data_IF_969612953527
#
_entry.id   IF_969612953527
#
_cell.length_a   1.000
_cell.length_b   1.000
_cell.length_c   1.000
_cell.angle_alpha   90.00
_cell.angle_beta   90.00
_cell.angle_gamma   90.00
#
_symmetry.space_group_name_H-M   'P 1'
#
loop_
_entity.id
_entity.type
_entity.pdbx_description
1 polymer ?
#
# COMPACT_ATOMS: atom_id res chain seq x y z
N UNK A 1 -2.49 10.99 -6.51
CA UNK A 1 -3.54 10.30 -6.01
C UNK A 1 -5.03 11.59 -5.11
N UNK A 2 -4.97 12.16 -6.09
CA UNK A 2 -6.20 12.80 -5.92
C UNK A 2 -7.62 12.85 -5.87
N UNK A 3 -8.22 11.48 -6.14
CA UNK A 3 -9.40 10.55 -6.27
C UNK A 3 -9.29 10.29 -5.70
N UNK A 4 -8.23 8.76 -5.19
CA UNK A 4 -8.31 7.76 -4.22
C UNK A 4 -7.38 8.02 -3.48
N UNK A 5 -8.68 7.45 -2.10
CA UNK A 5 -7.51 7.59 -0.96
C UNK A 5 -6.43 6.36 -1.01
N UNK A 6 -6.81 5.22 -1.67
CA UNK A 6 -5.77 4.15 -1.57
C UNK A 6 -4.77 4.93 -2.48
N UNK A 7 -4.69 5.51 -3.41
CA UNK A 7 -3.78 5.95 -4.22
C UNK A 7 -2.91 6.77 -3.45
N UNK A 8 -3.49 7.92 -3.03
CA UNK A 8 -2.98 8.70 -1.66
C UNK A 8 -1.90 8.34 -1.22
N UNK A 9 -2.68 7.29 0.23
CA UNK A 9 -1.74 6.78 1.29
C UNK A 9 -0.58 5.68 0.31
N UNK A 10 -1.11 5.23 -0.76
CA UNK A 10 0.28 4.26 -0.91
C UNK A 10 1.35 5.13 -1.40
N UNK A 11 1.04 6.30 -2.54
CA UNK A 11 1.95 7.14 -2.93
C UNK A 11 2.86 7.96 -1.78
N UNK A 12 2.03 8.09 -0.23
CA UNK A 12 2.70 8.69 0.38
C UNK A 12 3.71 8.12 1.17
N UNK A 13 2.92 6.37 1.33
CA UNK A 13 3.95 5.32 1.89
C UNK A 13 5.06 5.33 1.32
N UNK A 14 5.54 5.25 -0.33
CA UNK A 14 6.26 5.26 -0.88
C UNK A 14 7.65 6.24 -0.49
N UNK A 15 7.07 7.23 -0.43
CA UNK A 15 7.71 8.90 -0.76
C UNK A 15 8.53 8.77 0.66
N UNK A 16 7.43 8.53 2.06
CA UNK A 16 7.92 9.26 3.21
C UNK A 16 9.16 7.43 3.25
N UNK A 17 9.28 6.67 2.75
CA UNK A 17 9.95 5.39 3.08
C UNK A 17 11.52 6.16 3.04
N UNK A 18 12.25 5.55 4.19
CA UNK A 18 13.64 5.87 4.24
C UNK A 18 14.81 4.59 4.24
N UNK A 19 14.20 3.05 4.11
CA UNK A 19 14.93 1.65 4.28
C UNK A 19 13.96 1.44 3.34
N UNK A 20 14.46 0.10 3.41
CA UNK A 20 14.11 -0.93 2.12
C UNK A 20 13.14 -1.47 2.74
N UNK A 21 11.69 -1.38 2.28
CA UNK A 21 10.31 -1.71 2.31
C UNK A 21 9.60 -3.04 1.78
N UNK A 22 9.59 -3.97 2.63
CA UNK A 22 8.66 -5.02 2.68
C UNK A 22 7.31 -4.89 1.83
N UNK A 23 7.23 -6.08 0.85
CA UNK A 23 5.74 -5.90 0.77
C UNK A 23 4.34 -5.81 1.51
N UNK A 24 4.33 -6.59 2.40
CA UNK A 24 3.22 -6.90 3.68
C UNK A 24 3.72 -6.09 4.64
N UNK A 25 5.09 -4.98 4.98
CA UNK A 25 4.92 -3.82 6.01
C UNK A 25 4.25 -3.13 5.00
N UNK A 26 4.85 -3.03 4.08
CA UNK A 26 4.08 -1.55 2.68
C UNK A 26 2.30 -1.16 2.84
N UNK A 27 1.56 -3.08 2.77
CA UNK A 27 0.37 -3.08 3.25
C UNK A 27 -0.24 -2.51 4.20
N UNK A 28 0.63 -3.20 5.42
CA UNK A 28 0.18 -3.05 6.79
C UNK A 28 -0.29 -1.43 6.93
N UNK A 29 0.89 -0.87 6.35
CA UNK A 29 0.91 0.92 6.88
C UNK A 29 -0.01 1.43 5.78
N UNK A 30 -0.28 0.96 4.92
CA UNK A 30 -1.53 1.41 3.77
C UNK A 30 -2.80 1.37 4.25
N UNK A 31 -2.96 -0.07 4.36
CA UNK A 31 -4.19 -0.20 4.91
C UNK A 31 -4.69 0.40 6.11
N UNK A 32 -3.70 0.21 7.55
CA UNK A 32 -4.36 1.39 8.28
C UNK A 32 -4.31 2.60 7.92
N UNK A 33 -3.74 3.67 7.36
CA UNK A 33 -3.93 4.89 6.54
C UNK A 33 -5.15 4.87 6.07
N UNK A 34 -5.55 4.41 4.96
CA UNK A 34 -6.69 4.11 4.14
C UNK A 34 -7.81 3.86 5.17
N UNK A 35 -8.19 3.11 5.66
CA UNK A 35 -9.18 3.24 6.79
C UNK A 35 -9.09 4.20 7.28
N UNK A 36 -8.34 4.61 8.34
CA UNK A 36 -8.46 6.13 9.02
C UNK A 36 -8.78 7.31 8.30
N UNK A 37 -8.27 7.32 6.77
CA UNK A 37 -9.12 8.55 5.78
C UNK A 37 -10.12 8.04 5.51
N UNK A 38 -10.74 6.90 4.83
CA UNK A 38 -12.02 6.78 5.14
C UNK A 38 -13.23 6.33 5.48
N UNK A 39 -12.93 6.13 7.03
CA UNK A 39 -13.92 6.45 8.03
C UNK A 39 -13.90 8.02 8.60
N UNK A 40 -13.08 9.06 8.03
CA UNK A 40 -13.04 10.36 7.81
C UNK A 40 -14.32 10.84 7.07
N UNK A 41 -13.80 10.10 5.67
CA UNK A 41 -14.66 10.98 4.66
C UNK A 41 -16.57 9.80 4.65
N UNK A 42 -16.45 9.22 6.21
CA UNK A 42 -17.90 8.72 6.00
C UNK A 42 -17.85 7.15 4.84
N UNK A 43 -16.85 6.42 4.39
CA UNK A 43 -16.40 5.57 3.75
C UNK A 43 -15.81 4.22 4.59
N UNK A 44 -16.16 3.10 4.48
CA UNK A 44 -15.82 1.53 4.60
C UNK A 44 -14.79 1.48 3.74
N UNK A 45 -13.50 1.43 3.47
CA UNK A 45 -12.12 1.09 2.29
C UNK A 45 -11.47 0.12 3.05
N UNK A 46 -11.28 -1.01 2.59
CA UNK A 46 -10.56 -1.68 2.94
C UNK A 46 -9.21 -2.65 2.17
N UNK A 47 -8.41 -1.85 1.66
CA UNK A 47 -7.07 -2.64 0.92
C UNK A 47 -7.37 -3.35 0.99
N UNK A 48 -6.60 -4.64 0.03
CA UNK A 48 -6.22 -5.69 -0.04
C UNK A 48 -4.91 -6.22 -0.88
N UNK A 49 -4.25 -7.17 0.04
CA UNK A 49 -3.28 -7.85 -0.20
C UNK A 49 -3.08 -9.22 -0.66
N UNK A 50 -2.91 -9.65 -1.97
CA UNK A 50 -3.69 -10.84 -2.11
C UNK A 50 -2.29 -11.30 -3.18
N UNK A 51 -2.08 -12.80 -3.11
CA UNK A 51 -1.50 -13.35 -4.67
C UNK A 51 -2.13 -12.63 -5.95
N UNK A 52 -1.18 -12.53 -7.11
CA UNK A 52 -1.02 -12.45 -8.19
C UNK A 52 -1.70 -13.92 -9.06
N UNK A 53 -2.83 -14.41 -8.70
CA UNK A 53 -3.11 -16.05 -9.57
C UNK A 53 -2.55 -15.64 -11.15
N UNK A 54 -2.21 -16.61 -11.48
CA UNK A 54 -1.76 -16.60 -13.00
C UNK A 54 -0.37 -15.88 -13.55
N UNK A 55 0.30 -15.39 -12.51
CA UNK A 55 1.26 -14.36 -12.98
C UNK A 55 2.58 -14.74 -13.53
N UNK A 56 2.53 -15.62 -13.39
CA UNK A 56 3.62 -16.92 -13.48
C UNK A 56 5.23 -16.97 -12.56
N UNK A 57 5.14 -15.83 -11.75
CA UNK A 57 5.90 -15.87 -10.72
C UNK A 57 5.41 -15.99 -9.64
N UNK A 58 6.00 -17.24 -8.79
CA UNK A 58 5.04 -17.67 -7.80
C UNK A 58 5.12 -17.58 -6.22
N UNK A 59 5.11 -16.13 -6.19
CA UNK A 59 4.94 -15.13 -4.97
C UNK A 59 6.69 -14.99 -4.39
N UNK A 60 7.51 -14.31 -5.58
CA UNK A 60 8.84 -13.54 -4.96
C UNK A 60 8.48 -12.74 -3.97
N UNK A 61 8.72 -12.09 -2.90
CA UNK A 61 8.52 -10.98 -2.42
C UNK A 61 8.77 -9.88 -3.31
N UNK A 62 8.06 -8.75 -3.11
CA UNK A 62 8.49 -7.14 -3.39
C UNK A 62 9.12 -6.91 -2.18
N UNK A 63 10.43 -5.58 -2.53
CA UNK A 63 11.02 -5.16 -1.86
C UNK A 63 10.91 -3.78 -2.83
N UNK A 64 10.76 -2.50 -1.87
CA UNK A 64 10.95 -1.47 -2.25
C UNK A 64 12.00 -0.32 -1.78
N UNK A 65 12.84 0.62 -2.28
CA UNK A 65 13.63 0.77 -2.14
C UNK A 65 13.17 2.54 -1.79
N UNK A 66 14.03 3.78 -1.09
CA UNK A 66 14.06 4.79 -0.89
C UNK A 66 13.88 5.47 -2.18
N UNK A 67 13.73 6.54 -2.82
CA UNK A 67 13.79 7.03 -3.64
C UNK A 67 15.00 7.63 -3.11
N UNK A 68 16.67 8.26 -4.16
CA UNK A 68 17.46 8.97 -3.64
C UNK A 68 17.15 10.59 -3.73
#
# INVERSE_FOLDING_TARGET
GNHSIFAKELLQALRSNADVLEGPLLYSQVARRVKTAATRLGYDQTPEYAPINFAGDLGAPFFFRPQA
#
